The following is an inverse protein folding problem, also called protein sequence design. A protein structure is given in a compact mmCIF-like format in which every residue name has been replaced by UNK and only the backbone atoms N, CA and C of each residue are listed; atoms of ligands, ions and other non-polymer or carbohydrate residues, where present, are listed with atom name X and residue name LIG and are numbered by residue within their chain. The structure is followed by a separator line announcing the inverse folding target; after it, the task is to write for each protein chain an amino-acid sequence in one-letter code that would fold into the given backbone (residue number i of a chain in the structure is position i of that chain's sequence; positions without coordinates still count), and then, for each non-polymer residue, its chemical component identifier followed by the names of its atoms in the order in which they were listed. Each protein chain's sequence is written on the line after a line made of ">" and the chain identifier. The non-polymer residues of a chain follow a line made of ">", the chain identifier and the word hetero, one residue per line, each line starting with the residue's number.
data_IF_621434242401
#
_entry.id   IF_621434242401
#
_cell.length_a   1.000
_cell.length_b   1.000
_cell.length_c   1.000
_cell.angle_alpha   90.00
_cell.angle_beta   90.00
_cell.angle_gamma   90.00
#
_symmetry.space_group_name_H-M   'P 1'
#
loop_
_entity.id
_entity.type
_entity.pdbx_description
1 polymer ?
#
# COMPACT_ATOMS: atom_id res chain seq x y z
N UNK A 1 4.62 94.55 -12.77
CA UNK A 1 4.23 93.56 -14.13
C UNK A 1 5.90 92.40 -13.58
N UNK A 2 7.12 92.53 -13.75
CA UNK A 2 7.96 91.84 -14.03
C UNK A 2 8.03 89.95 -12.84
N UNK A 3 7.28 90.49 -11.84
CA UNK A 3 6.84 89.11 -10.85
C UNK A 3 6.02 88.14 -11.21
N UNK A 4 5.23 88.50 -12.01
CA UNK A 4 3.78 87.82 -12.83
C UNK A 4 4.45 86.96 -14.07
N UNK A 5 5.11 87.98 -14.53
CA UNK A 5 6.36 87.48 -16.03
C UNK A 5 7.12 86.34 -15.28
N UNK A 6 7.94 86.42 -14.40
CA UNK A 6 8.81 85.44 -13.96
C UNK A 6 8.24 84.46 -13.20
N UNK A 7 6.95 84.45 -12.28
CA UNK A 7 6.12 83.32 -11.87
C UNK A 7 5.45 82.63 -13.29
N UNK A 8 5.07 83.13 -14.05
CA UNK A 8 4.25 82.17 -15.47
C UNK A 8 5.50 81.92 -15.92
N UNK A 9 6.99 81.98 -16.37
CA UNK A 9 8.03 81.48 -16.77
C UNK A 9 8.12 80.05 -15.72
N UNK A 10 8.32 80.57 -14.62
CA UNK A 10 8.19 79.36 -13.73
C UNK A 10 7.40 78.06 -13.46
N UNK A 11 5.98 78.54 -13.71
CA UNK A 11 5.19 77.72 -14.41
C UNK A 11 5.04 77.06 -15.28
N UNK A 12 5.74 77.45 -16.11
CA UNK A 12 5.58 76.37 -17.64
C UNK A 12 6.93 75.54 -17.83
N UNK A 13 7.84 76.13 -17.00
CA UNK A 13 9.18 75.26 -17.30
C UNK A 13 8.82 73.60 -15.64
N UNK A 14 7.72 74.48 -14.83
CA UNK A 14 7.53 73.38 -14.22
C UNK A 14 6.28 72.23 -14.75
N UNK A 15 5.55 72.61 -15.54
CA UNK A 15 4.76 71.93 -16.31
C UNK A 15 5.40 71.03 -17.53
N UNK A 16 6.10 72.18 -18.73
CA UNK A 16 7.25 71.22 -19.10
C UNK A 16 7.92 70.24 -18.48
N UNK A 17 8.39 70.09 -17.31
CA UNK A 17 9.36 68.95 -16.72
C UNK A 17 8.17 68.17 -16.36
N UNK A 18 6.87 68.43 -15.64
CA UNK A 18 6.52 67.50 -15.70
C UNK A 18 5.59 66.79 -16.97
N UNK A 19 5.57 67.31 -17.70
CA UNK A 19 5.08 67.00 -19.03
C UNK A 19 6.25 65.77 -19.58
N UNK A 20 7.08 66.31 -19.20
CA UNK A 20 8.14 65.17 -19.84
C UNK A 20 8.61 63.73 -18.91
N UNK A 21 8.59 64.28 -17.89
CA UNK A 21 8.34 63.10 -16.62
C UNK A 21 6.99 61.93 -16.95
N UNK A 22 6.11 62.42 -17.40
CA UNK A 22 4.80 61.74 -17.74
C UNK A 22 5.02 61.20 -19.30
N UNK A 23 5.80 61.91 -19.90
CA UNK A 23 5.73 60.91 -21.17
C UNK A 23 7.06 59.69 -21.03
N UNK A 24 8.02 59.91 -20.06
CA UNK A 24 8.90 58.64 -20.23
C UNK A 24 8.22 57.74 -18.96
N UNK A 25 7.27 58.21 -18.31
CA UNK A 25 6.43 57.22 -17.02
C UNK A 25 5.61 56.16 -18.42
N UNK A 26 4.85 57.16 -19.06
CA UNK A 26 3.74 56.51 -20.11
C UNK A 26 4.44 55.94 -20.84
N UNK A 27 5.96 55.95 -21.10
CA UNK A 27 6.64 55.22 -22.27
C UNK A 27 7.18 53.38 -21.37
N UNK A 28 7.82 53.88 -20.02
CA UNK A 28 7.94 53.02 -19.12
C UNK A 28 6.61 52.09 -19.48
N UNK A 29 5.79 52.26 -19.10
CA UNK A 29 4.49 51.70 -18.26
C UNK A 29 3.92 50.74 -19.90
N UNK A 30 4.20 51.25 -21.10
CA UNK A 30 4.08 50.46 -21.92
C UNK A 30 4.72 49.73 -22.34
N UNK A 31 6.06 49.91 -22.07
CA UNK A 31 7.12 48.81 -22.26
C UNK A 31 6.89 47.36 -21.04
N UNK A 32 6.55 48.32 -19.88
CA UNK A 32 6.33 46.74 -19.06
C UNK A 32 5.17 46.20 -18.82
N UNK A 33 3.88 46.69 -19.55
CA UNK A 33 3.30 46.28 -20.42
C UNK A 33 2.97 45.00 -21.78
N UNK A 34 4.20 45.26 -22.51
CA UNK A 34 4.61 44.66 -23.42
C UNK A 34 5.35 43.31 -23.01
N UNK A 35 6.16 43.76 -21.80
CA UNK A 35 7.13 42.66 -21.50
C UNK A 35 5.89 41.34 -20.77
N UNK A 36 5.57 42.17 -20.15
CA UNK A 36 4.16 41.48 -19.16
C UNK A 36 3.38 40.10 -20.24
N UNK A 37 2.75 40.81 -21.25
CA UNK A 37 2.24 40.14 -22.38
C UNK A 37 3.18 39.02 -22.65
N UNK A 38 4.00 39.45 -23.30
CA UNK A 38 4.69 38.56 -23.56
C UNK A 38 5.35 37.30 -23.06
N UNK A 39 5.51 37.47 -21.30
CA UNK A 39 5.78 36.60 -20.42
C UNK A 39 4.93 36.19 -19.83
N UNK A 40 3.51 36.39 -20.26
CA UNK A 40 1.90 35.77 -19.93
C UNK A 40 1.74 34.32 -20.86
N UNK A 41 1.96 34.95 -21.79
CA UNK A 41 1.61 34.40 -23.09
C UNK A 41 3.21 33.03 -23.31
N UNK A 42 4.55 33.05 -22.94
CA UNK A 42 5.49 32.06 -22.88
C UNK A 42 4.78 31.25 -21.90
N UNK A 43 4.13 31.75 -20.72
CA UNK A 43 4.22 30.95 -19.47
C UNK A 43 3.05 29.99 -19.58
N UNK A 44 1.97 30.79 -20.95
CA UNK A 44 0.32 29.96 -21.21
C UNK A 44 1.47 28.74 -21.92
N UNK A 45 2.23 28.77 -23.07
CA UNK A 45 2.75 27.45 -24.47
C UNK A 45 3.01 26.93 -23.63
N UNK A 46 4.62 27.23 -22.36
CA UNK A 46 5.23 25.91 -21.28
C UNK A 46 3.34 25.34 -20.84
N UNK A 47 2.56 25.87 -19.86
CA UNK A 47 1.70 25.36 -19.47
C UNK A 47 0.80 24.82 -20.15
N UNK A 48 0.66 24.64 -21.56
CA UNK A 48 0.07 23.88 -22.54
C UNK A 48 1.22 22.77 -22.82
N UNK A 49 2.60 22.35 -23.11
CA UNK A 49 3.48 21.97 -23.36
C UNK A 49 3.87 20.83 -22.55
N UNK A 50 3.40 20.96 -21.41
CA UNK A 50 4.11 19.96 -20.21
C UNK A 50 2.66 19.63 -19.90
N UNK A 51 1.20 20.12 -20.30
CA UNK A 51 -0.15 19.22 -20.11
C UNK A 51 -0.02 17.88 -21.23
N UNK A 52 0.15 18.59 -22.58
CA UNK A 52 0.67 17.70 -23.95
C UNK A 52 1.30 16.28 -23.40
N UNK A 53 2.48 16.90 -23.20
CA UNK A 53 3.63 15.57 -22.85
C UNK A 53 3.48 14.54 -22.09
N UNK A 54 2.35 15.21 -20.69
CA UNK A 54 2.11 14.41 -19.53
C UNK A 54 0.70 13.47 -20.34
N UNK A 55 0.18 13.95 -21.26
CA UNK A 55 -1.07 13.38 -21.70
C UNK A 55 -0.60 12.05 -22.48
N UNK A 56 0.67 12.59 -23.40
CA UNK A 56 1.22 11.56 -24.36
C UNK A 56 2.00 10.27 -22.96
N UNK A 57 2.76 10.57 -22.08
CA UNK A 57 3.39 9.99 -21.22
C UNK A 57 2.53 9.01 -20.45
N UNK A 58 1.26 9.69 -20.14
CA UNK A 58 -0.14 8.53 -19.61
C UNK A 58 -0.75 8.17 -20.69
N UNK A 59 -1.03 8.36 -21.53
CA UNK A 59 -1.04 7.21 -22.86
C UNK A 59 -0.27 6.07 -22.98
N UNK A 60 1.00 6.35 -23.24
CA UNK A 60 1.90 5.61 -23.20
C UNK A 60 1.99 3.88 -22.02
N UNK A 61 1.82 5.21 -20.85
CA UNK A 61 1.66 4.51 -19.48
C UNK A 61 0.47 3.09 -20.39
N UNK A 62 -0.47 3.73 -20.20
CA UNK A 62 -2.37 2.87 -20.38
C UNK A 62 -1.33 2.12 -21.51
N UNK A 63 -1.39 2.21 -22.65
CA UNK A 63 -0.95 1.10 -23.97
C UNK A 63 0.06 0.14 -23.33
N UNK A 64 1.00 0.58 -22.37
CA UNK A 64 2.49 -0.89 -22.05
C UNK A 64 1.28 -1.66 -20.81
N UNK A 65 0.53 -0.85 -20.04
CA UNK A 65 -0.23 -2.00 -18.99
C UNK A 65 -1.27 -2.91 -19.45
N UNK A 66 -2.11 -2.33 -20.56
CA UNK A 66 -2.82 -2.56 -21.34
C UNK A 66 -2.12 -4.05 -22.37
N UNK A 67 -1.21 -3.95 -22.59
CA UNK A 67 -0.44 -5.16 -23.35
C UNK A 67 -0.17 -6.09 -22.24
N UNK A 68 0.32 -5.55 -21.38
CA UNK A 68 1.25 -6.69 -20.35
C UNK A 68 -0.48 -7.43 -19.97
N UNK A 69 -1.51 -6.82 -19.77
CA UNK A 69 -3.18 -7.68 -19.55
C UNK A 69 -3.36 -8.37 -20.20
N UNK A 70 -3.13 -7.83 -21.57
CA UNK A 70 -3.51 -8.98 -22.79
C UNK A 70 -2.46 -10.11 -22.73
N UNK A 71 -0.88 -9.71 -22.44
CA UNK A 71 -0.17 -10.74 -22.68
C UNK A 71 -0.16 -11.55 -21.54
N UNK A 72 -0.38 -11.29 -20.29
CA UNK A 72 -1.25 -12.22 -19.08
C UNK A 72 -2.22 -13.02 -19.49
N UNK A 73 -3.60 -12.56 -19.96
CA UNK A 73 -4.68 -13.13 -20.42
C UNK A 73 -4.29 -14.26 -21.33
N UNK A 74 -3.43 -14.16 -22.52
CA UNK A 74 -3.46 -14.72 -23.61
C UNK A 74 -2.38 -15.85 -23.23
N UNK A 75 -1.18 -15.67 -22.19
CA UNK A 75 -0.59 -17.03 -21.68
C UNK A 75 -1.40 -17.49 -20.77
N UNK A 76 -2.45 -17.24 -19.93
CA UNK A 76 -3.68 -18.20 -19.31
C UNK A 76 -4.01 -19.25 -19.57
N UNK A 77 -4.40 -18.13 -21.04
CA UNK A 77 -5.33 -19.41 -22.39
C UNK A 77 -3.99 -20.26 -23.18
N UNK A 78 -3.04 -19.86 -23.33
CA UNK A 78 -2.75 -20.74 -24.07
C UNK A 78 -1.76 -22.16 -23.12
N UNK A 79 -1.93 -21.92 -22.00
CA UNK A 79 -1.00 -22.45 -20.42
C UNK A 79 -2.46 -23.22 -20.12
N UNK A 80 -3.91 -23.24 -20.94
CA UNK A 80 -4.63 -23.78 -20.36
C UNK A 80 -5.48 -24.11 -19.01
N UNK A 81 -4.67 -22.63 -18.29
CA UNK A 81 -4.98 -23.22 -16.79
C UNK A 81 -5.79 -22.86 -15.81
N UNK A 82 -6.46 -24.01 -15.60
CA UNK A 82 -7.99 -24.02 -14.68
C UNK A 82 -8.25 -22.64 -13.66
N UNK A 83 -8.61 -22.49 -13.52
CA UNK A 83 -9.24 -21.78 -12.21
C UNK A 83 -8.70 -22.13 -10.88
N UNK A 84 -7.29 -22.07 -10.04
CA UNK A 84 -7.20 -21.70 -9.05
C UNK A 84 -8.29 -22.43 -7.97
N UNK A 85 -7.61 -23.26 -7.68
CA UNK A 85 -8.21 -24.65 -7.00
C UNK A 85 -6.97 -25.45 -6.15
N UNK A 86 -5.52 -25.35 -5.95
CA UNK A 86 -4.88 -26.23 -5.99
C UNK A 86 -3.47 -25.33 -4.94
N UNK A 87 -3.51 -25.00 -3.24
CA UNK A 87 -2.94 -24.31 -2.57
C UNK A 87 -1.31 -24.96 -2.20
N UNK A 88 -0.59 -24.48 -1.68
CA UNK A 88 0.82 -24.62 -0.96
C UNK A 88 0.33 -24.89 0.40
N UNK A 89 0.06 -24.00 1.48
CA UNK A 89 -0.24 -24.24 2.41
C UNK A 89 -1.20 -25.31 2.79
N UNK A 90 -2.07 -25.44 2.23
CA UNK A 90 -2.96 -26.79 2.48
C UNK A 90 -2.45 -28.39 1.95
N UNK A 91 -1.07 -28.35 1.46
CA UNK A 91 -0.17 -29.45 1.14
C UNK A 91 0.37 -29.77 2.16
N UNK A 92 0.85 -28.35 3.26
CA UNK A 92 1.77 -28.43 4.09
C UNK A 92 0.68 -29.40 5.16
N UNK A 93 1.65 -30.38 5.36
CA UNK A 93 1.20 -31.37 7.21
C UNK A 93 1.03 -30.68 7.81
N UNK A 94 -0.09 -30.71 8.35
CA UNK A 94 -0.52 -29.95 10.14
C UNK A 94 -1.39 -31.08 10.45
N UNK A 95 -2.09 -30.70 11.21
CA UNK A 95 -3.49 -31.19 11.86
C UNK A 95 -4.71 -30.27 11.64
N UNK A 96 -5.72 -30.48 10.11
CA UNK A 96 -6.51 -29.64 9.58
C UNK A 96 -7.86 -30.54 9.84
N UNK A 97 -8.88 -30.11 10.02
CA UNK A 97 -10.13 -30.19 9.27
C UNK A 97 -10.06 -30.06 8.04
N UNK A 98 -9.82 -30.79 6.93
CA UNK A 98 -9.54 -30.09 5.59
C UNK A 98 -10.85 -29.77 4.48
N UNK A 99 -10.45 -29.31 3.60
CA UNK A 99 -9.42 -29.37 2.45
C UNK A 99 -9.58 -28.33 1.71
N UNK A 100 -8.73 -27.62 1.13
CA UNK A 100 -8.90 -26.76 -0.13
C UNK A 100 -9.18 -25.35 -0.42
N UNK A 101 -8.86 -24.17 -0.60
CA UNK A 101 -7.70 -23.48 -1.71
C UNK A 101 -7.43 -22.43 -2.47
N UNK A 102 -6.65 -21.62 -2.98
CA UNK A 102 -5.44 -21.90 -3.21
C UNK A 102 -4.42 -20.33 -3.43
N UNK A 103 -3.11 -20.66 -3.72
CA UNK A 103 -1.52 -19.39 -4.53
C UNK A 103 -2.43 -17.74 -5.60
N UNK A 104 -1.65 -17.21 -5.87
CA UNK A 104 -0.34 -16.42 -5.70
C UNK A 104 -0.23 -14.97 -6.35
N UNK A 105 0.62 -13.89 -6.22
CA UNK A 105 1.37 -13.23 -6.53
C UNK A 105 2.04 -11.88 -5.66
N UNK A 106 3.59 -11.78 -6.14
CA UNK A 106 4.07 -10.55 -4.85
C UNK A 106 4.64 -9.46 -5.82
N UNK A 107 5.71 -8.19 -4.73
CA UNK A 107 7.16 -8.88 -3.84
C UNK A 107 7.32 -6.65 -3.43
N UNK A 108 7.72 -6.85 -1.94
CA UNK A 108 8.34 -5.69 -1.42
C UNK A 108 7.80 -4.13 -1.08
N UNK A 109 8.37 -3.32 -0.95
CA UNK A 109 8.75 -3.03 0.53
C UNK A 109 8.93 -1.91 0.45
N UNK A 110 7.71 -1.42 1.96
CA UNK A 110 7.51 -0.10 2.91
C UNK A 110 7.52 -0.11 4.28
N UNK A 111 7.80 1.21 4.85
CA UNK A 111 8.03 1.34 6.26
C UNK A 111 7.23 0.13 7.63
N UNK A 112 7.92 -0.10 8.35
CA UNK A 112 8.09 -1.51 9.60
C UNK A 112 6.80 -1.24 10.12
N UNK A 113 6.28 0.13 10.19
CA UNK A 113 5.56 0.54 11.75
C UNK A 113 4.28 1.53 10.88
N UNK A 114 4.06 1.58 9.71
CA UNK A 114 2.52 2.18 9.08
C UNK A 114 1.45 0.80 8.66
N UNK A 115 0.86 0.82 9.81
CA UNK A 115 -0.98 0.11 9.28
C UNK A 115 -1.21 0.05 7.93
N UNK A 116 -1.07 1.01 7.28
CA UNK A 116 -1.22 1.48 5.65
C UNK A 116 -0.02 0.18 4.96
N UNK A 117 1.14 -0.23 5.07
CA UNK A 117 1.45 -0.96 5.13
C UNK A 117 1.09 -2.74 4.63
N UNK A 118 -0.02 -2.69 5.74
CA UNK A 118 -1.24 -4.31 5.99
C UNK A 118 -1.63 -3.92 5.11
N UNK A 119 -2.17 -3.13 4.93
CA UNK A 119 -3.58 -3.18 3.85
C UNK A 119 -2.92 -2.64 2.52
N UNK A 120 -1.92 -2.50 1.88
CA UNK A 120 -1.16 -2.21 0.67
C UNK A 120 -0.94 -3.83 0.64
N UNK A 121 -0.59 -4.79 1.33
CA UNK A 121 0.06 -6.32 1.14
C UNK A 121 -1.47 -6.73 1.19
N UNK A 122 -2.02 -6.90 2.25
CA UNK A 122 -3.30 -7.57 1.91
C UNK A 122 -4.09 -7.16 0.55
N UNK A 123 -4.15 -6.13 -0.14
CA UNK A 123 -4.91 -5.42 -1.51
C UNK A 123 -4.05 -6.08 -2.35
N UNK A 124 -3.04 -6.99 -2.14
CA UNK A 124 -2.10 -7.70 -3.31
C UNK A 124 -2.94 -9.28 -4.25
N UNK A 125 -3.00 -9.13 -5.03
CA UNK A 125 -4.04 -10.04 -5.73
C UNK A 125 -3.12 -11.86 -4.97
N UNK A 126 -4.25 -12.09 -4.66
CA UNK A 126 -4.24 -14.06 -3.56
C UNK A 126 -3.22 -14.09 -2.90
N UNK A 127 -2.80 -12.31 -2.32
CA UNK A 127 -2.50 -12.41 -1.03
C UNK A 127 -2.50 -13.31 0.36
N UNK A 128 -1.80 -13.99 0.91
CA UNK A 128 -1.85 -15.00 2.48
C UNK A 128 -1.05 -14.37 3.33
N UNK A 129 -2.21 -14.31 4.87
CA UNK A 129 -1.72 -13.64 5.55
C UNK A 129 -1.55 -15.12 6.70
N UNK A 130 -0.18 -15.41 7.07
CA UNK A 130 0.35 -16.52 8.28
C UNK A 130 -0.03 -15.75 9.10
N UNK A 131 -0.61 -15.94 10.10
CA UNK A 131 -0.81 -15.55 12.03
C UNK A 131 -0.43 -16.42 12.92
N UNK A 132 0.80 -15.89 13.60
CA UNK A 132 1.13 -16.60 14.44
C UNK A 132 0.54 -16.07 15.41
N UNK A 133 -0.58 -16.87 16.39
CA UNK A 133 -1.97 -16.71 16.94
C UNK A 133 -1.33 -16.38 17.89
N UNK A 134 -0.34 -16.78 18.93
CA UNK A 134 -0.60 -17.27 20.40
C UNK A 134 0.73 -15.69 20.21
N UNK A 135 1.39 -15.45 19.46
CA UNK A 135 1.92 -14.27 19.80
C UNK A 135 1.64 -12.98 20.00
N UNK A 136 0.55 -13.16 18.52
CA UNK A 136 -0.53 -11.91 18.23
C UNK A 136 -1.24 -11.83 19.60
N UNK A 137 -2.09 -12.84 20.31
CA UNK A 137 -2.72 -13.07 21.18
C UNK A 137 -2.09 -12.29 22.29
N UNK A 138 -1.01 -12.89 22.61
CA UNK A 138 -0.28 -12.93 24.11
C UNK A 138 0.40 -11.24 23.98
N UNK A 139 0.49 -10.46 22.77
CA UNK A 139 0.44 -9.19 22.53
C UNK A 139 -0.59 -8.26 22.81
N UNK A 140 -1.32 -8.95 22.17
CA UNK A 140 -2.90 -7.85 22.11
C UNK A 140 -3.98 -7.70 23.36
N UNK A 141 -3.69 -9.09 23.94
CA UNK A 141 -4.85 -9.55 25.18
C UNK A 141 -4.42 -10.56 26.24
N UNK A 142 -3.02 -10.63 26.69
CA UNK A 142 -2.79 -11.43 27.46
C UNK A 142 -3.27 -12.12 28.89
N UNK A 143 -4.33 -11.33 29.29
CA UNK A 143 -4.64 -11.23 30.70
C UNK A 143 -6.25 -12.38 30.40
N UNK A 144 -6.75 -12.65 28.80
CA UNK A 144 -7.99 -13.19 28.59
C UNK A 144 -7.55 -14.70 28.52
N UNK A 145 -8.24 -15.87 28.95
CA UNK A 145 -8.09 -17.30 28.73
C UNK A 145 -7.94 -17.47 26.91
N UNK A 146 -7.21 -18.61 27.29
CA UNK A 146 -6.98 -18.59 25.67
C UNK A 146 -7.71 -19.18 24.70
N UNK A 147 -9.02 -19.78 25.03
CA UNK A 147 -9.84 -20.00 24.15
C UNK A 147 -10.93 -18.40 23.41
N UNK A 148 -11.10 -17.51 24.56
CA UNK A 148 -11.42 -16.61 24.29
C UNK A 148 -10.15 -15.51 23.66
N UNK A 149 -8.81 -15.92 23.69
CA UNK A 149 -7.74 -15.27 23.07
C UNK A 149 -8.12 -15.68 21.58
N UNK A 150 -8.41 -17.12 21.26
CA UNK A 150 -8.47 -17.42 20.28
C UNK A 150 -9.51 -17.39 19.40
N UNK A 151 -10.95 -16.88 19.85
CA UNK A 151 -11.82 -16.96 19.27
C UNK A 151 -11.37 -14.71 19.08
N UNK A 152 -11.44 -14.44 19.73
CA UNK A 152 -11.23 -12.41 18.99
C UNK A 152 -10.70 -12.75 18.28
N UNK A 153 -9.31 -12.99 17.66
CA UNK A 153 -8.44 -13.37 16.82
C UNK A 153 -8.90 -13.94 15.30
N UNK A 154 -9.81 -15.00 15.68
CA UNK A 154 -10.34 -15.57 14.39
C UNK A 154 -11.45 -14.94 13.70
N UNK A 155 -11.98 -14.33 15.17
CA UNK A 155 -13.52 -12.99 14.28
C UNK A 155 -12.73 -12.01 13.33
N UNK A 156 -11.61 -11.36 14.39
CA UNK A 156 -11.14 -10.21 13.66
C UNK A 156 -10.62 -10.58 12.02
N UNK A 157 -9.79 -11.80 12.01
CA UNK A 157 -9.15 -11.96 11.13
C UNK A 157 -10.66 -12.27 9.93
N UNK A 158 -11.61 -12.81 10.22
CA UNK A 158 -12.65 -13.11 9.49
C UNK A 158 -13.65 -12.06 8.88
N UNK A 159 -13.33 -11.10 9.58
CA UNK A 159 -13.94 -9.77 8.75
C UNK A 159 -13.05 -9.32 8.00
N UNK A 160 -11.49 -9.20 8.31
CA UNK A 160 -10.66 -8.88 7.23
C UNK A 160 -10.60 -9.59 6.09
N UNK A 161 -10.38 -10.88 6.07
CA UNK A 161 -10.66 -11.87 5.26
C UNK A 161 -12.14 -11.36 4.56
N UNK A 162 -13.01 -10.93 4.81
CA UNK A 162 -14.36 -10.44 4.02
C UNK A 162 -13.86 -9.45 3.64
N UNK A 163 -13.25 -8.41 4.11
CA UNK A 163 -13.07 -7.11 3.71
C UNK A 163 -12.06 -7.03 2.32
N UNK A 164 -10.71 -7.55 2.48
CA UNK A 164 -10.00 -7.97 2.06
C UNK A 164 -9.82 -8.77 0.67
N UNK A 165 -10.13 -10.39 0.92
CA UNK A 165 -10.46 -11.55 -0.13
C UNK A 165 -9.05 -12.37 -0.20
N UNK A 166 -7.40 -11.77 1.04
CA UNK A 166 -6.63 -12.01 0.85
C UNK A 166 -6.97 -13.54 2.14
N UNK A 167 -6.16 -14.65 1.59
CA UNK A 167 -6.40 -16.00 2.14
C UNK A 167 -5.34 -15.48 3.66
N UNK A 168 -6.33 -16.41 4.65
CA UNK A 168 -5.84 -16.46 6.40
C UNK A 168 -5.16 -17.69 6.87
N UNK A 169 -4.50 -17.63 7.53
CA UNK A 169 -4.44 -19.25 7.94
C UNK A 169 -3.65 -18.58 9.55
N UNK A 170 -4.45 -18.54 10.56
CA UNK A 170 -4.06 -19.06 11.86
C UNK A 170 -3.37 -19.86 12.75
N UNK A 171 -2.18 -19.77 12.98
CA UNK A 171 -1.15 -21.09 13.49
C UNK A 171 -1.02 -20.84 14.89
N UNK A 172 -1.86 -21.50 15.50
CA UNK A 172 -1.59 -21.97 16.87
C UNK A 172 -0.24 -23.23 17.45
N UNK A 173 0.16 -22.74 18.69
CA UNK A 173 0.95 -24.26 19.05
C UNK A 173 -0.08 -25.09 19.61
N UNK A 174 0.55 -26.34 19.43
CA UNK A 174 -0.54 -27.74 19.99
C UNK A 174 -0.20 -28.32 21.52
N UNK A 175 1.17 -27.58 21.78
CA UNK A 175 1.64 -27.79 23.15
C UNK A 175 0.63 -27.28 24.12
N UNK A 176 0.26 -26.19 23.79
CA UNK A 176 -0.64 -25.10 24.42
C UNK A 176 -2.51 -25.89 24.19
N UNK A 177 -2.08 -27.14 23.95
CA UNK A 177 -3.60 -27.83 24.16
C UNK A 177 -3.80 -28.69 25.00
N UNK A 178 -4.48 -28.59 26.07
CA UNK A 178 -5.07 -29.85 27.16
C UNK A 178 -6.06 -30.79 26.58
N UNK A 179 -6.97 -30.44 25.71
CA UNK A 179 -7.55 -31.31 24.80
C UNK A 179 -7.89 -31.07 23.20
N UNK A 180 -8.58 -31.77 22.59
CA UNK A 180 -9.18 -31.28 20.80
C UNK A 180 -10.01 -30.12 20.95
N UNK A 181 -9.47 -29.46 20.63
CA UNK A 181 -10.18 -27.93 20.20
C UNK A 181 -11.27 -28.14 19.21
N UNK A 182 -12.56 -28.02 19.49
CA UNK A 182 -13.66 -27.96 18.92
C UNK A 182 -13.86 -26.87 18.19
N UNK A 183 -12.82 -25.76 17.67
CA UNK A 183 -13.38 -24.70 16.69
C UNK A 183 -13.67 -24.89 15.82
N UNK A 184 -15.03 -24.37 15.32
CA UNK A 184 -15.72 -24.23 13.97
C UNK A 184 -14.58 -23.10 13.56
N UNK A 185 -13.98 -22.96 12.22
CA UNK A 185 -13.47 -21.76 11.95
C UNK A 185 -14.15 -20.92 11.12
N UNK A 186 -14.27 -19.57 11.47
CA UNK A 186 -15.22 -19.12 10.80
C UNK A 186 -14.81 -18.60 9.20
N UNK A 187 -15.98 -18.25 8.33
CA UNK A 187 -15.26 -18.70 7.01
C UNK A 187 -14.10 -17.56 5.90
N UNK A 188 -13.32 -18.33 5.40
CA UNK A 188 -12.21 -17.22 5.47
C UNK A 188 -10.85 -17.20 6.02
N UNK A 189 -11.09 -18.06 7.32
CA UNK A 189 -9.70 -17.99 7.65
C UNK A 189 -9.45 -19.57 7.89
N UNK A 190 -8.36 -19.76 7.57
CA UNK A 190 -7.96 -21.27 7.96
C UNK A 190 -7.65 -21.21 9.62
N UNK A 191 -7.45 -22.05 10.14
CA UNK A 191 -6.95 -22.42 11.36
C UNK A 191 -6.36 -23.67 11.34
N UNK A 192 -4.76 -23.43 12.00
CA UNK A 192 -3.98 -24.71 12.07
C UNK A 192 -3.17 -25.26 13.74
N UNK A 193 -2.72 -25.95 14.02
CA UNK A 193 -2.23 -26.07 14.99
C UNK A 193 -0.73 -27.13 14.92
N UNK A 194 0.48 -26.59 15.71
CA UNK A 194 1.32 -27.56 15.17
C UNK A 194 1.06 -29.03 15.77
N UNK A 195 1.51 -29.61 15.65
CA UNK A 195 1.78 -31.16 15.76
C UNK A 195 2.72 -30.86 17.34
N UNK A 196 2.27 -32.47 18.00
CA UNK A 196 3.03 -32.57 19.49
C UNK A 196 4.32 -32.98 18.75
N UNK A 197 5.31 -32.29 19.75
CA UNK A 197 6.59 -32.14 19.44
C UNK A 197 7.22 -30.99 18.29
N UNK A 198 6.17 -30.53 17.52
CA UNK A 198 6.58 -29.21 16.62
C UNK A 198 5.68 -28.07 17.37
N UNK A 199 6.75 -26.92 17.11
CA UNK A 199 6.43 -25.56 17.67
C UNK A 199 5.38 -25.13 16.10
N UNK A 200 5.05 -23.87 16.90
CA UNK A 200 4.26 -23.03 15.36
C UNK A 200 5.31 -22.25 14.74
N UNK A 201 6.42 -22.16 15.43
CA UNK A 201 7.41 -21.06 14.16
C UNK A 201 8.38 -22.10 12.67
N UNK A 202 7.96 -23.53 13.54
CA UNK A 202 8.29 -24.81 12.37
C UNK A 202 7.13 -24.83 11.64
N UNK A 203 6.21 -24.44 11.64
CA UNK A 203 4.86 -24.84 11.04
C UNK A 203 4.87 -23.70 10.24
N UNK A 204 5.25 -22.54 10.79
CA UNK A 204 5.01 -21.19 9.83
C UNK A 204 5.68 -21.45 9.39
N UNK A 205 7.28 -22.01 9.37
CA UNK A 205 8.71 -21.51 8.12
C UNK A 205 8.46 -22.79 7.07
N UNK A 206 7.53 -24.44 7.45
CA UNK A 206 7.09 -24.94 7.05
C UNK A 206 5.40 -24.17 5.65
N UNK A 207 4.64 -23.98 6.27
CA UNK A 207 3.63 -23.10 5.27
C UNK A 207 4.22 -22.19 4.19
N UNK A 208 5.27 -20.90 4.98
CA UNK A 208 5.87 -20.57 3.93
C UNK A 208 6.83 -20.84 2.58
N UNK A 209 7.07 -21.60 2.69
CA UNK A 209 8.46 -22.89 1.95
C UNK A 209 7.81 -23.22 1.10
N UNK A 210 6.11 -24.09 1.21
CA UNK A 210 5.12 -24.73 0.89
C UNK A 210 5.05 -23.94 -0.36
N UNK A 211 5.02 -22.16 -0.71
CA UNK A 211 4.28 -20.98 -0.97
C UNK A 211 5.39 -21.15 -2.23
N UNK A 212 4.69 -20.86 -3.59
CA UNK A 212 5.60 -20.65 -4.96
C UNK A 212 6.74 -19.42 -4.77
N UNK A 213 7.40 -19.44 -5.51
CA UNK A 213 8.51 -18.38 -5.73
C UNK A 213 7.80 -16.98 -5.94
N UNK A 214 7.70 -16.40 -4.93
CA UNK A 214 7.05 -15.14 -5.23
C UNK A 214 5.54 -14.76 -5.18
N UNK A 215 5.01 -15.69 -4.20
CA UNK A 215 3.48 -14.93 -3.50
C UNK A 215 3.08 -14.23 -2.34
N UNK A 216 2.55 -13.05 -2.20
CA UNK A 216 2.87 -12.17 -1.28
C UNK A 216 2.23 -12.99 0.02
N UNK A 217 3.29 -13.64 0.36
CA UNK A 217 3.34 -14.25 2.10
C UNK A 217 3.87 -13.19 2.62
N UNK A 218 2.76 -12.73 4.20
CA UNK A 218 2.81 -12.09 4.81
C UNK A 218 2.16 -12.62 6.07
N UNK A 219 3.67 -12.49 6.84
CA UNK A 219 3.49 -13.75 8.05
C UNK A 219 3.53 -12.56 9.14
N UNK A 220 2.46 -12.34 10.60
CA UNK A 220 2.43 -11.71 11.53
C UNK A 220 3.12 -12.43 12.94
N UNK A 221 3.98 -11.95 13.18
CA UNK A 221 4.81 -12.20 14.43
C UNK A 221 4.88 -11.23 15.64
N UNK A 222 5.12 -11.93 16.34
CA UNK A 222 6.17 -10.92 17.41
C UNK A 222 7.78 -11.39 17.67
N UNK A 223 7.93 -12.78 17.33
CA UNK A 223 9.45 -13.37 17.25
C UNK A 223 9.93 -13.02 16.50
N UNK A 224 11.48 -12.71 16.78
CA UNK A 224 12.25 -12.45 15.49
C UNK A 224 13.26 -13.49 14.97
N UNK A 225 13.44 -14.65 15.62
CA UNK A 225 13.59 -15.59 14.66
C UNK A 225 12.60 -16.11 13.63
N UNK A 226 11.58 -16.12 14.13
CA UNK A 226 10.25 -16.23 13.01
C UNK A 226 10.89 -15.25 11.88
N UNK A 227 10.37 -14.19 12.08
CA UNK A 227 10.67 -13.00 11.08
C UNK A 227 11.71 -13.42 10.03
N UNK A 228 13.16 -13.45 10.61
CA UNK A 228 14.24 -13.62 10.14
C UNK A 228 14.16 -14.90 9.35
N UNK A 229 13.55 -16.17 9.85
CA UNK A 229 13.26 -17.49 8.97
C UNK A 229 12.53 -17.34 7.97
N UNK A 230 11.42 -16.72 8.11
CA UNK A 230 10.40 -16.13 6.71
C UNK A 230 10.71 -15.15 5.89
N UNK A 231 11.12 -14.40 6.34
CA UNK A 231 11.89 -13.00 5.33
C UNK A 231 13.09 -14.05 4.34
N UNK A 232 14.38 -14.95 5.09
CA UNK A 232 15.12 -15.70 4.27
C UNK A 232 14.09 -16.76 3.26
N UNK A 233 13.09 -17.18 3.36
CA UNK A 233 11.90 -17.76 2.32
C UNK A 233 11.21 -17.08 2.04
N UNK A 234 11.44 -15.54 1.52
CA UNK A 234 10.87 -14.87 0.45
C UNK A 234 9.46 -14.15 1.19
N UNK A 235 9.35 -14.56 2.57
CA UNK A 235 7.99 -13.91 3.03
C UNK A 235 8.08 -12.21 3.37
N UNK A 236 6.92 -11.65 3.73
CA UNK A 236 7.36 -10.34 4.79
C UNK A 236 6.74 -10.28 5.83
N UNK A 237 7.68 -10.16 6.41
CA UNK A 237 7.33 -10.48 8.19
C UNK A 237 7.07 -9.04 8.42
N UNK A 238 5.87 -8.96 9.54
CA UNK A 238 4.69 -7.70 9.74
C UNK A 238 4.93 -8.47 11.51
N UNK A 239 5.13 -6.64 11.90
CA UNK A 239 4.83 -7.01 13.57
C UNK A 239 3.34 -7.26 14.29
N UNK A 240 3.24 -8.06 15.08
CA UNK A 240 1.31 -8.11 16.08
C UNK A 240 0.87 -6.82 16.01
N UNK A 241 1.56 -6.16 16.23
CA UNK A 241 1.09 -4.40 16.57
C UNK A 241 0.11 -4.09 15.43
N UNK A 242 1.12 -4.32 14.42
CA UNK A 242 0.34 -3.41 13.41
C UNK A 242 -0.76 -4.62 12.99
N UNK A 243 -1.07 -5.74 12.96
CA UNK A 243 -2.05 -6.87 12.76
C UNK A 243 -3.48 -6.09 13.53
N UNK A 244 -2.76 -6.30 15.11
CA UNK A 244 -3.90 -5.40 16.22
C UNK A 244 -4.46 -3.81 16.34
N UNK A 245 -3.43 -3.49 15.40
CA UNK A 245 -3.95 -2.04 15.13
C UNK A 245 -4.99 -2.10 13.86
N UNK A 246 -4.94 -2.93 13.29
CA UNK A 246 -5.90 -3.14 11.81
C UNK A 246 -7.14 -3.47 12.75
N UNK A 247 -7.10 -4.75 12.92
CA UNK A 247 -8.19 -4.91 13.85
C UNK A 247 -8.85 -4.30 14.39
N UNK A 248 -8.28 -3.10 14.98
CA UNK A 248 -9.15 -2.20 16.11
C UNK A 248 -10.01 -1.51 15.62
N UNK A 249 -9.76 -1.54 13.89
CA UNK A 249 -10.14 -0.30 13.10
C UNK A 249 -11.79 -1.27 12.55
N UNK A 250 -11.99 -2.46 13.06
CA UNK A 250 -12.93 -3.39 12.08
C UNK A 250 -14.00 -4.19 13.32
#
# INVERSE_FOLDING_TARGET
>A
EAALRKAAAELEAVRTAASAERATADSEARRLKSRLAEAESALEASRRAVREGRSVEDMRLRLLLDTVLESAQGLRRELALPPVSQHPADTVEAVEPGRMTPKDIATRALSENDPALLDQLLALPQAHLVVDGYNVTKTGYPTMPLEKQRLRLLGGLAVLAAQTGAEMTCVFDGAELAAPVLLAPPRGVRVLFSRAGQTADELIRRLVRAEPPGRPVVVVSADREVADGVARAGARPVASTLLLRRLART
#
